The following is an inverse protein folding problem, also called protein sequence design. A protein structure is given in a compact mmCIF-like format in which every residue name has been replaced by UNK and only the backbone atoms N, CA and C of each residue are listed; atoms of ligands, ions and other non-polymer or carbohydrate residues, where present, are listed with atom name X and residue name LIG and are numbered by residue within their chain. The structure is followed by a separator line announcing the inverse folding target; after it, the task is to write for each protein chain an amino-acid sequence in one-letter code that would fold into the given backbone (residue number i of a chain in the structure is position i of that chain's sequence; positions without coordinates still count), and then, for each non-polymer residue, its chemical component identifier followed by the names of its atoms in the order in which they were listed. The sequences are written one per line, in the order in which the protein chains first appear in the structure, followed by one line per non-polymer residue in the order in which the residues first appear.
data_IF_559315238164
#
_entry.id   IF_559315238164
#
_cell.length_a   1.000
_cell.length_b   1.000
_cell.length_c   1.000
_cell.angle_alpha   90.00
_cell.angle_beta   90.00
_cell.angle_gamma   90.00
#
_symmetry.space_group_name_H-M   'P 1'
#
loop_
_entity.id
_entity.type
_entity.pdbx_description
1 polymer ?
#
# COMPACT_ATOMS: atom_id res chain seq x y z
N UNK A 1 17.93 -19.72 22.70
CA UNK A 1 18.48 -18.61 21.67
C UNK A 1 19.20 -19.26 20.52
N UNK A 2 20.11 -19.53 20.98
CA UNK A 2 21.40 -19.48 19.72
C UNK A 2 20.84 -20.75 18.87
N UNK A 3 20.47 -22.11 19.63
CA UNK A 3 19.88 -23.17 19.06
C UNK A 3 18.46 -22.92 17.71
N UNK A 4 17.96 -22.06 18.50
CA UNK A 4 16.75 -21.87 17.95
C UNK A 4 16.92 -21.06 16.30
N UNK A 5 18.00 -20.14 16.73
CA UNK A 5 18.16 -18.87 15.53
C UNK A 5 18.86 -19.97 14.77
N UNK A 6 19.71 -21.15 14.80
CA UNK A 6 20.55 -21.73 14.00
C UNK A 6 19.05 -22.19 12.77
N UNK A 7 18.30 -23.01 13.63
CA UNK A 7 17.03 -23.70 13.28
C UNK A 7 16.12 -23.15 12.15
N UNK A 8 15.48 -22.32 12.76
CA UNK A 8 15.26 -21.20 12.16
C UNK A 8 15.90 -20.69 10.36
N UNK A 9 17.25 -20.37 10.41
CA UNK A 9 17.79 -20.32 9.37
C UNK A 9 18.13 -21.49 8.46
N UNK A 10 18.17 -22.63 9.21
CA UNK A 10 18.33 -23.76 8.29
C UNK A 10 17.15 -24.16 7.86
N UNK A 11 15.68 -24.02 8.02
CA UNK A 11 14.56 -24.08 7.49
C UNK A 11 14.12 -22.92 6.43
N UNK A 12 14.75 -21.46 6.52
CA UNK A 12 14.37 -20.81 5.25
C UNK A 12 15.16 -20.77 4.11
N UNK A 13 16.48 -21.23 4.74
CA UNK A 13 17.49 -22.31 3.17
C UNK A 13 17.15 -22.63 2.76
N UNK A 14 16.83 -24.16 3.42
CA UNK A 14 15.84 -25.47 2.84
C UNK A 14 14.60 -24.81 1.98
N UNK A 15 13.82 -24.14 2.13
CA UNK A 15 12.38 -23.45 1.26
C UNK A 15 13.50 -22.61 0.45
N UNK A 16 14.53 -22.03 0.35
CA UNK A 16 15.16 -21.32 -0.64
C UNK A 16 15.71 -21.52 -2.16
N UNK A 17 16.12 -23.00 -1.13
CA UNK A 17 17.02 -23.72 -2.28
C UNK A 17 16.28 -24.57 -3.21
N UNK A 18 15.11 -25.03 -1.98
CA UNK A 18 13.97 -26.16 -3.04
C UNK A 18 13.05 -25.47 -4.44
N UNK A 19 13.08 -23.38 -4.27
CA UNK A 19 12.61 -22.96 -5.52
C UNK A 19 13.34 -22.92 -6.38
N UNK A 20 14.55 -22.57 -6.13
CA UNK A 20 15.61 -22.20 -6.99
C UNK A 20 15.63 -23.21 -8.26
N UNK A 21 15.59 -24.52 -7.58
CA UNK A 21 15.68 -25.83 -8.66
C UNK A 21 14.65 -25.67 -9.29
N UNK A 22 13.54 -25.44 -9.21
CA UNK A 22 12.45 -25.15 -10.31
C UNK A 22 11.94 -24.34 -11.16
N UNK A 23 13.11 -23.58 -11.75
CA UNK A 23 13.38 -22.58 -12.32
C UNK A 23 13.88 -22.39 -13.50
N UNK A 24 14.59 -23.67 -14.01
CA UNK A 24 15.64 -23.64 -15.38
C UNK A 24 14.83 -23.61 -16.60
N UNK A 25 14.37 -22.91 -17.25
CA UNK A 25 13.98 -23.18 -18.45
C UNK A 25 14.71 -22.15 -19.30
N UNK A 26 15.42 -22.14 -20.26
CA UNK A 26 16.24 -21.58 -21.61
C UNK A 26 16.08 -20.08 -21.90
N UNK A 27 17.50 -19.88 -21.40
CA UNK A 27 17.77 -18.34 -21.55
C UNK A 27 18.13 -17.96 -23.40
N UNK A 28 17.37 -16.67 -23.37
CA UNK A 28 17.74 -16.89 -24.73
C UNK A 28 18.35 -15.04 -25.07
N UNK A 29 18.88 -15.18 -25.70
CA UNK A 29 20.22 -14.04 -25.54
C UNK A 29 20.14 -12.48 -26.07
N UNK A 30 18.99 -12.64 -27.13
CA UNK A 30 18.07 -10.99 -27.52
C UNK A 30 17.28 -10.42 -26.65
N UNK A 31 17.12 -10.92 -25.52
CA UNK A 31 16.02 -10.49 -24.44
C UNK A 31 17.34 -9.92 -23.69
N UNK A 32 18.43 -10.17 -22.95
CA UNK A 32 19.33 -9.73 -22.33
C UNK A 32 19.59 -8.13 -22.63
N UNK A 33 20.19 -7.39 -24.27
CA UNK A 33 20.10 -6.17 -24.69
C UNK A 33 19.07 -4.94 -24.17
N UNK A 34 17.99 -5.51 -24.33
CA UNK A 34 16.83 -5.13 -23.73
C UNK A 34 16.69 -4.29 -22.12
N UNK A 35 17.06 -5.59 -21.31
CA UNK A 35 17.33 -5.68 -19.76
C UNK A 35 18.03 -4.59 -19.17
N UNK A 36 18.85 -4.13 -20.50
CA UNK A 36 19.92 -3.64 -19.89
C UNK A 36 19.81 -1.73 -19.83
N UNK A 37 18.88 -1.73 -20.85
CA UNK A 37 18.41 -0.16 -21.43
C UNK A 37 17.55 -0.02 -20.12
N UNK A 38 16.43 -0.92 -19.67
CA UNK A 38 15.79 -1.13 -18.35
C UNK A 38 16.38 -0.61 -16.93
N UNK A 39 17.66 -0.23 -16.65
CA UNK A 39 18.56 -0.25 -15.42
C UNK A 39 18.38 1.26 -15.02
N UNK A 40 17.57 2.08 -14.82
CA UNK A 40 17.27 3.48 -13.75
C UNK A 40 17.49 2.76 -11.91
N UNK A 41 18.88 3.26 -11.88
CA UNK A 41 18.87 3.00 -10.15
C UNK A 41 17.69 3.86 -9.17
N UNK A 42 16.68 3.40 -9.03
CA UNK A 42 15.70 4.44 -7.97
C UNK A 42 16.69 4.41 -6.92
N UNK A 43 17.34 3.59 -6.01
CA UNK A 43 17.99 4.34 -4.90
C UNK A 43 18.18 5.69 -4.33
N UNK A 44 18.88 6.47 -5.65
CA UNK A 44 19.11 7.64 -5.40
C UNK A 44 18.18 9.14 -6.35
N UNK A 45 17.31 8.55 -6.75
CA UNK A 45 16.66 9.89 -7.18
C UNK A 45 16.26 10.52 -6.08
N UNK A 46 16.92 11.62 -5.45
CA UNK A 46 16.63 12.60 -4.61
C UNK A 46 15.62 13.69 -5.40
N UNK A 47 14.50 14.15 -4.39
CA UNK A 47 13.41 14.93 -4.70
C UNK A 47 13.49 15.83 -3.87
N UNK A 48 14.08 17.08 -3.98
CA UNK A 48 14.06 18.33 -3.19
C UNK A 48 15.71 18.81 -3.18
N UNK A 49 16.02 20.39 -3.10
CA UNK A 49 16.75 20.99 -2.77
C UNK A 49 17.05 21.38 -1.59
N UNK A 50 15.79 20.91 -0.99
CA UNK A 50 15.75 22.07 -0.19
C UNK A 50 16.53 21.50 2.04
N UNK A 51 16.66 20.09 1.82
CA UNK A 51 16.71 20.02 2.97
C UNK A 51 18.62 19.31 2.62
N UNK A 52 19.36 20.12 2.55
CA UNK A 52 20.89 19.55 2.40
C UNK A 52 21.72 19.70 3.97
N UNK A 53 21.37 18.83 4.86
CA UNK A 53 22.15 18.67 5.95
C UNK A 53 23.62 18.23 5.41
N UNK A 54 24.85 19.57 6.37
CA UNK A 54 26.14 19.13 6.25
C UNK A 54 26.49 18.08 6.35
N UNK A 55 27.08 17.21 6.68
CA UNK A 55 27.02 15.70 7.59
C UNK A 55 29.00 16.30 7.41
N UNK A 56 29.55 15.55 8.41
CA UNK A 56 30.90 15.69 8.70
C UNK A 56 31.90 14.63 7.99
N UNK A 57 32.97 15.33 7.83
CA UNK A 57 33.98 13.73 6.81
C UNK A 57 33.57 12.30 7.18
N UNK A 58 33.11 11.86 8.48
CA UNK A 58 33.25 10.62 9.18
C UNK A 58 31.69 10.10 8.43
N UNK A 59 30.56 10.64 9.11
CA UNK A 59 29.31 10.50 8.62
C UNK A 59 29.35 10.53 6.60
N UNK A 60 29.96 11.35 6.16
CA UNK A 60 30.20 11.32 4.61
C UNK A 60 30.92 9.97 4.41
N UNK A 61 32.04 9.72 5.03
CA UNK A 61 32.63 8.23 4.45
C UNK A 61 31.56 6.91 4.82
N UNK A 62 31.02 6.82 6.10
CA UNK A 62 29.39 5.83 6.83
C UNK A 62 28.62 6.39 5.31
N UNK A 63 28.20 6.98 5.09
CA UNK A 63 27.14 7.53 4.44
C UNK A 63 27.96 6.79 2.90
N UNK A 64 28.53 7.41 2.34
CA UNK A 64 29.04 6.88 1.06
C UNK A 64 29.22 5.16 0.95
N UNK A 65 29.68 4.96 2.32
CA UNK A 65 30.04 3.37 2.57
C UNK A 65 28.80 2.50 2.35
N UNK A 66 27.70 2.79 2.97
CA UNK A 66 26.49 2.53 3.08
C UNK A 66 25.73 2.79 1.86
N UNK A 67 25.40 3.43 1.23
CA UNK A 67 25.12 4.00 -0.41
C UNK A 67 25.87 3.03 -1.35
N UNK A 68 27.42 2.53 -1.26
CA UNK A 68 27.89 1.63 -2.03
C UNK A 68 28.10 0.48 -2.07
N UNK A 69 27.76 -0.35 -0.61
CA UNK A 69 27.72 -1.64 -0.49
C UNK A 69 25.83 -1.84 -1.03
N UNK A 70 24.74 -0.80 -0.40
CA UNK A 70 23.74 -1.22 -1.41
C UNK A 70 23.67 -1.06 -2.26
N UNK A 71 24.01 -0.61 -3.53
CA UNK A 71 24.39 -0.59 -4.88
C UNK A 71 25.41 -1.76 -5.29
N UNK A 72 26.09 -2.40 -4.53
CA UNK A 72 26.80 -3.47 -4.79
C UNK A 72 25.98 -4.87 -5.06
N UNK A 73 25.30 -4.34 -3.32
CA UNK A 73 24.34 -5.55 -3.19
C UNK A 73 22.93 -5.67 -3.95
N UNK A 74 22.62 -4.40 -4.36
CA UNK A 74 21.32 -4.47 -5.52
C UNK A 74 21.71 -4.51 -6.83
N UNK A 75 22.84 -4.00 -7.28
CA UNK A 75 23.35 -4.06 -8.61
C UNK A 75 24.40 -5.30 -9.18
N UNK A 76 24.81 -5.95 -8.16
CA UNK A 76 26.00 -7.05 -8.41
C UNK A 76 25.28 -8.55 -7.76
N UNK A 77 24.73 -8.32 -7.22
CA UNK A 77 23.93 -10.23 -6.37
C UNK A 77 25.17 -10.62 -6.00
N UNK A 78 25.17 -11.88 -5.67
CA UNK A 78 26.16 -13.26 -5.38
C UNK A 78 26.61 -12.94 -6.92
N UNK A 79 27.44 -13.01 -7.34
CA UNK A 79 27.89 -13.79 -9.05
C UNK A 79 27.76 -12.86 -9.81
N UNK A 80 27.39 -11.44 -10.19
CA UNK A 80 27.17 -10.26 -10.72
C UNK A 80 26.07 -10.55 -12.05
N UNK A 81 25.27 -11.41 -11.46
CA UNK A 81 24.25 -12.00 -12.60
C UNK A 81 22.80 -11.98 -12.16
N UNK A 82 22.50 -11.34 -10.96
CA UNK A 82 21.09 -11.11 -10.88
C UNK A 82 21.38 -9.85 -9.77
N UNK A 83 20.74 -8.58 -10.30
CA UNK A 83 20.46 -7.47 -9.82
C UNK A 83 18.89 -7.46 -9.36
N UNK A 84 18.56 -6.49 -8.63
CA UNK A 84 17.11 -6.94 -7.78
C UNK A 84 16.66 -5.70 -8.10
N UNK A 85 15.84 -5.81 -9.13
CA UNK A 85 14.75 -4.64 -9.77
C UNK A 85 13.66 -4.57 -8.86
N UNK A 86 13.63 -3.17 -8.56
CA UNK A 86 12.47 -2.23 -7.62
C UNK A 86 11.11 -2.10 -8.73
N UNK A 87 9.93 -2.54 -8.34
CA UNK A 87 8.71 -1.90 -9.04
C UNK A 87 8.71 -0.45 -9.31
N UNK A 88 8.66 -0.14 -10.77
CA UNK A 88 8.93 1.68 -11.00
C UNK A 88 8.07 1.53 -11.48
N UNK A 89 7.56 2.96 -10.80
CA UNK A 89 6.58 3.77 -10.69
C UNK A 89 6.21 5.01 -11.58
N UNK A 90 5.10 4.85 -12.74
CA UNK A 90 5.52 6.04 -13.68
C UNK A 90 4.03 7.13 -13.40
N UNK A 91 4.25 8.26 -13.41
CA UNK A 91 2.93 9.23 -13.43
C UNK A 91 2.12 9.06 -14.94
N UNK A 92 0.79 9.02 -14.89
CA UNK A 92 0.03 8.79 -15.91
C UNK A 92 0.68 8.93 -17.64
N UNK A 93 0.99 9.87 -17.90
CA UNK A 93 1.35 10.73 -19.22
C UNK A 93 3.09 9.73 -19.36
N UNK A 94 3.51 9.47 -18.49
CA UNK A 94 4.61 8.57 -19.03
C UNK A 94 4.63 7.11 -19.50
N UNK A 95 3.77 6.80 -18.12
CA UNK A 95 2.63 5.40 -17.66
C UNK A 95 1.98 4.96 -19.08
N UNK A 96 1.73 5.92 -19.54
CA UNK A 96 0.84 5.70 -21.17
C UNK A 96 1.92 5.55 -22.26
N UNK A 97 2.86 6.37 -22.30
CA UNK A 97 4.43 6.11 -23.36
C UNK A 97 4.74 4.62 -23.06
N UNK A 98 4.95 4.07 -21.90
CA UNK A 98 5.78 2.97 -21.50
C UNK A 98 4.96 1.84 -21.96
N UNK A 99 3.38 1.92 -21.30
CA UNK A 99 2.79 0.74 -21.48
C UNK A 99 1.37 0.98 -22.38
N UNK A 100 1.42 1.87 -23.20
CA UNK A 100 0.36 2.03 -23.76
C UNK A 100 -0.81 1.85 -23.55
N UNK A 101 -1.77 1.18 -24.60
CA UNK A 101 -3.18 0.33 -23.99
C UNK A 101 -3.24 -0.16 -22.68
N UNK A 102 -2.22 -0.97 -21.92
CA UNK A 102 -2.09 -1.58 -21.15
C UNK A 102 -2.29 -0.74 -20.27
N UNK A 103 -1.26 0.22 -20.37
CA UNK A 103 -1.37 1.63 -18.76
C UNK A 103 -3.05 2.40 -18.89
N UNK A 104 -3.94 2.63 -20.18
CA UNK A 104 -4.85 3.21 -20.34
C UNK A 104 -6.01 2.15 -19.81
N UNK A 105 -5.82 0.93 -19.90
CA UNK A 105 -7.21 -0.07 -19.30
C UNK A 105 -6.86 -0.34 -17.57
N UNK A 106 -5.22 -0.12 -17.46
CA UNK A 106 -4.91 -0.37 -15.88
C UNK A 106 -5.51 0.77 -15.23
N UNK A 107 -5.32 2.29 -15.88
CA UNK A 107 -5.66 3.89 -14.77
C UNK A 107 -7.55 3.71 -15.93
N UNK A 108 -8.12 3.21 -16.03
CA UNK A 108 -10.11 3.47 -16.49
C UNK A 108 -10.42 2.18 -15.52
N UNK A 109 -9.87 0.79 -15.91
CA UNK A 109 -9.87 0.14 -14.57
C UNK A 109 -9.95 0.65 -12.92
N UNK A 110 -8.76 1.76 -12.51
CA UNK A 110 -8.84 2.10 -11.18
C UNK A 110 -9.88 2.95 -11.17
N UNK A 111 -10.31 3.78 -11.98
CA UNK A 111 -10.83 4.88 -11.57
C UNK A 111 -12.29 3.80 -11.48
N UNK A 112 -12.61 3.12 -12.15
CA UNK A 112 -13.92 2.53 -12.44
C UNK A 112 -14.68 1.75 -11.21
N UNK A 113 -13.44 1.53 -10.44
CA UNK A 113 -13.18 0.79 -9.35
C UNK A 113 -13.81 1.46 -8.08
N UNK A 114 -13.59 3.31 -8.28
CA UNK A 114 -13.34 4.22 -7.09
C UNK A 114 -14.97 4.62 -7.44
N UNK A 115 -15.58 4.91 -8.40
CA UNK A 115 -16.79 5.40 -8.78
C UNK A 115 -17.67 4.02 -8.39
N UNK A 116 -17.50 3.17 -8.42
CA UNK A 116 -18.29 2.47 -8.23
C UNK A 116 -18.55 1.55 -6.70
N UNK A 117 -17.29 2.19 -5.97
CA UNK A 117 -17.45 2.18 -4.62
C UNK A 117 -17.79 3.73 -3.58
N UNK A 118 -18.16 4.23 -4.66
CA UNK A 118 -18.62 5.96 -4.16
C UNK A 118 -17.76 6.79 -3.14
N UNK A 119 -16.27 6.54 -3.87
CA UNK A 119 -15.23 6.57 -3.31
C UNK A 119 -15.47 8.44 -2.83
N UNK A 120 -15.86 9.00 -4.02
CA UNK A 120 -15.92 10.45 -3.99
C UNK A 120 -17.51 10.58 -4.69
N UNK A 121 -17.49 11.84 -4.37
CA UNK A 121 -18.98 12.45 -5.63
C UNK A 121 -18.72 13.68 -6.12
N UNK A 122 -18.88 14.02 -7.37
CA UNK A 122 -18.85 15.38 -8.27
C UNK A 122 -19.41 16.45 -7.32
N UNK A 123 -18.77 17.92 -7.25
CA UNK A 123 -19.41 18.91 -7.19
C UNK A 123 -19.36 20.15 -7.89
N UNK A 124 -20.29 20.79 -7.90
CA UNK A 124 -20.66 22.32 -9.37
C UNK A 124 -19.40 22.99 -9.07
N UNK A 125 -18.79 23.99 -9.33
CA UNK A 125 -17.79 24.80 -9.15
C UNK A 125 -18.41 25.78 -8.16
N UNK A 126 -19.75 26.19 -8.71
CA UNK A 126 -20.69 27.46 -8.11
C UNK A 126 -20.98 27.06 -5.92
N UNK A 127 -20.95 25.51 -5.85
CA UNK A 127 -20.97 24.96 -4.66
C UNK A 127 -19.97 24.79 -4.09
N UNK A 128 -18.45 25.25 -4.50
CA UNK A 128 -17.45 25.33 -3.70
C UNK A 128 -17.37 26.29 -2.88
N UNK A 129 -17.07 26.36 -1.54
CA UNK A 129 -16.69 27.73 -0.89
C UNK A 129 -15.01 28.16 -1.23
N UNK A 130 -14.85 29.06 -1.39
CA UNK A 130 -13.37 29.43 -1.33
C UNK A 130 -12.40 29.19 -0.64
N UNK A 131 -12.62 28.56 0.45
CA UNK A 131 -11.37 27.75 1.80
C UNK A 131 -11.02 26.26 0.98
N UNK A 132 -12.29 25.44 0.36
CA UNK A 132 -12.68 24.19 -0.26
C UNK A 132 -11.57 24.60 -1.24
N UNK A 133 -11.77 25.53 -2.77
CA UNK A 133 -11.38 25.62 -3.70
C UNK A 133 -9.52 25.94 -3.15
N UNK A 134 -9.89 27.00 -2.37
CA UNK A 134 -7.85 27.16 -1.93
C UNK A 134 -7.26 25.89 -1.79
N UNK A 135 -8.06 24.84 -0.66
CA UNK A 135 -7.13 23.98 -0.39
C UNK A 135 -7.37 22.43 -1.12
N UNK A 136 -8.11 22.34 -2.24
CA UNK A 136 -8.46 21.52 -3.33
C UNK A 136 -7.01 20.45 -3.87
N UNK A 137 -7.15 19.35 -3.66
CA UNK A 137 -5.77 18.76 -4.21
C UNK A 137 -6.04 17.89 -4.87
N UNK A 138 -5.03 18.01 -5.81
CA UNK A 138 -4.61 17.39 -6.97
C UNK A 138 -5.06 15.90 -7.26
N UNK A 139 -5.39 14.89 -7.99
CA UNK A 139 -5.28 13.98 -7.81
C UNK A 139 -4.27 13.34 -8.95
N UNK A 140 -3.50 12.17 -8.42
CA UNK A 140 -2.37 11.69 -9.46
C UNK A 140 -2.48 10.12 -9.56
N UNK A 141 -2.16 10.18 -11.27
CA UNK A 141 -2.75 8.53 -11.28
C UNK A 141 -1.11 7.82 -11.68
N UNK A 142 -0.91 6.84 -10.94
CA UNK A 142 0.19 6.05 -10.92
C UNK A 142 0.13 4.64 -12.27
N UNK A 143 1.27 4.49 -12.51
CA UNK A 143 1.65 3.25 -13.84
C UNK A 143 2.37 2.73 -13.36
N UNK A 144 2.21 1.07 -12.89
CA UNK A 144 3.50 0.07 -12.25
C UNK A 144 3.13 -1.37 -13.07
N UNK A 145 4.16 -1.87 -13.48
CA UNK A 145 4.23 -3.19 -14.18
C UNK A 145 3.93 -4.49 -12.51
N UNK A 146 3.37 -5.28 -12.93
CA UNK A 146 3.90 -6.12 -11.24
C UNK A 146 4.54 -7.40 -11.98
N UNK A 147 5.38 -8.27 -11.32
CA UNK A 147 6.04 -8.73 -11.41
C UNK A 147 5.92 -9.85 -12.05
N UNK A 148 4.61 -9.86 -12.42
CA UNK A 148 4.55 -10.95 -13.33
C UNK A 148 4.49 -10.86 -14.67
N UNK A 149 5.03 -9.44 -15.01
CA UNK A 149 5.69 -8.32 -16.31
C UNK A 149 4.83 -8.29 -17.38
N UNK A 150 3.83 -8.87 -17.20
CA UNK A 150 2.16 -8.45 -18.10
C UNK A 150 1.19 -7.88 -17.60
N UNK A 151 0.76 -7.43 -16.08
CA UNK A 151 -0.02 -7.03 -15.81
C UNK A 151 0.12 -5.58 -14.78
N UNK A 152 -0.15 -4.51 -15.85
CA UNK A 152 -0.25 -2.79 -15.29
C UNK A 152 -1.08 -2.92 -13.99
N UNK A 153 -0.56 -2.19 -13.38
CA UNK A 153 -1.62 -1.84 -11.69
C UNK A 153 -1.66 -0.19 -12.09
N UNK A 154 -2.79 0.24 -11.80
CA UNK A 154 -2.55 1.33 -11.83
C UNK A 154 -3.32 2.10 -10.60
N UNK A 155 -2.69 3.06 -9.95
CA UNK A 155 -3.16 3.24 -8.68
C UNK A 155 -3.88 5.13 -8.53
N UNK A 156 -4.90 5.55 -8.12
CA UNK A 156 -5.30 6.66 -8.08
C UNK A 156 -5.46 7.43 -6.94
N UNK A 157 -3.91 8.52 -6.58
CA UNK A 157 -3.47 8.73 -5.57
C UNK A 157 -3.63 10.15 -5.13
N UNK A 158 -4.51 10.49 -3.75
CA UNK A 158 -4.72 11.78 -3.70
C UNK A 158 -3.43 12.53 -3.03
N UNK A 159 -3.04 13.70 -3.93
CA UNK A 159 -1.34 14.38 -3.94
C UNK A 159 -1.51 14.98 -2.08
N UNK A 160 -1.57 14.37 -1.13
CA UNK A 160 -1.92 14.66 0.45
C UNK A 160 -0.11 15.09 1.20
N UNK A 161 0.79 15.09 -0.11
CA UNK A 161 1.64 16.30 0.92
C UNK A 161 1.84 17.92 1.06
N UNK A 162 0.84 18.56 0.39
CA UNK A 162 0.24 20.16 0.08
C UNK A 162 -0.55 19.90 1.37
N UNK A 163 -1.11 18.92 1.93
CA UNK A 163 -2.30 19.16 2.84
C UNK A 163 -1.74 19.18 4.79
N UNK A 164 -0.27 19.38 4.73
CA UNK A 164 0.51 19.26 6.38
C UNK A 164 0.23 20.99 6.48
N UNK A 165 -0.10 21.75 5.54
CA UNK A 165 -0.19 23.17 5.87
C UNK A 165 -1.40 23.27 6.70
N UNK A 166 -2.26 22.48 6.92
CA UNK A 166 -3.55 22.34 7.93
C UNK A 166 -3.85 20.56 8.30
N UNK A 167 -3.16 19.83 8.16
CA UNK A 167 -3.25 18.86 9.11
C UNK A 167 -1.97 18.39 10.09
N UNK A 168 -1.95 18.47 11.27
CA UNK A 168 -1.00 18.15 11.97
C UNK A 168 -0.79 16.27 12.23
N UNK A 169 0.53 16.43 12.77
CA UNK A 169 1.00 14.86 12.72
C UNK A 169 0.42 14.05 13.65
N UNK A 170 -0.20 14.48 14.87
CA UNK A 170 -0.97 13.86 15.95
C UNK A 170 -2.40 13.49 14.84
N UNK A 171 -2.93 14.41 14.38
CA UNK A 171 -4.11 14.40 14.07
C UNK A 171 -3.73 12.96 12.41
N UNK A 172 -2.91 12.62 11.87
CA UNK A 172 -2.71 12.06 11.19
C UNK A 172 -1.99 10.12 11.34
N UNK A 173 -1.10 10.40 12.30
CA UNK A 173 -0.43 9.39 12.58
C UNK A 173 -1.03 7.89 13.05
N UNK A 174 -0.79 7.23 11.97
CA UNK A 174 -1.20 5.75 12.23
C UNK A 174 -0.54 4.80 13.56
N UNK A 175 -0.89 4.00 14.13
CA UNK A 175 0.14 3.36 14.65
C UNK A 175 0.19 2.13 13.93
N UNK A 176 1.75 1.88 14.02
CA UNK A 176 2.59 0.57 13.51
C UNK A 176 2.79 -0.70 14.43
N UNK A 177 2.80 -1.72 14.00
CA UNK A 177 3.36 -2.74 15.19
C UNK A 177 4.41 -2.63 15.66
N UNK A 178 4.91 -2.70 16.29
CA UNK A 178 6.21 -2.60 16.91
C UNK A 178 6.92 -3.76 16.14
N UNK A 179 8.45 -4.31 16.26
CA UNK A 179 8.80 -5.19 15.71
C UNK A 179 9.26 -6.05 16.59
N UNK A 180 9.13 -5.40 18.00
CA UNK A 180 9.90 -6.52 18.97
C UNK A 180 8.39 -7.25 19.16
N UNK A 181 7.20 -6.19 19.35
CA UNK A 181 6.16 -7.55 19.36
C UNK A 181 5.43 -8.37 18.28
N UNK A 182 6.23 -8.10 17.23
CA UNK A 182 5.65 -9.02 16.21
C UNK A 182 6.71 -10.13 16.42
N UNK A 183 8.00 -10.41 16.85
CA UNK A 183 9.35 -11.15 17.17
C UNK A 183 8.52 -11.95 18.35
N UNK A 184 7.86 -11.62 19.33
CA UNK A 184 7.50 -11.77 20.74
C UNK A 184 6.46 -12.67 19.80
N UNK A 185 5.62 -12.61 19.34
CA UNK A 185 4.26 -13.15 19.22
C UNK A 185 4.44 -14.30 18.30
N UNK A 186 5.32 -13.93 17.22
CA UNK A 186 6.15 -15.12 16.33
C UNK A 186 6.78 -16.46 17.09
N UNK A 187 7.18 -16.08 18.26
CA UNK A 187 8.33 -17.19 19.10
C UNK A 187 7.29 -17.72 19.84
N UNK A 188 6.27 -17.17 20.38
CA UNK A 188 4.88 -17.93 21.30
C UNK A 188 4.64 -18.96 20.35
N UNK A 189 3.95 -18.70 18.88
CA UNK A 189 2.96 -19.05 18.21
C UNK A 189 3.84 -20.20 17.33
N UNK A 190 5.41 -20.18 17.03
CA UNK A 190 6.53 -21.62 17.18
C UNK A 190 6.51 -21.99 18.77
N UNK A 191 6.20 -21.47 20.03
CA UNK A 191 6.77 -22.64 20.97
C UNK A 191 5.66 -23.25 21.11
N UNK A 192 3.90 -22.90 21.04
CA UNK A 192 3.14 -23.61 21.16
C UNK A 192 2.65 -24.31 20.39
N UNK A 193 3.56 -24.07 19.04
CA UNK A 193 2.39 -24.88 17.72
C UNK A 193 1.62 -24.09 17.36
N UNK A 194 1.47 -23.34 17.13
CA UNK A 194 0.13 -22.25 16.72
C UNK A 194 0.07 -22.67 14.92
N UNK A 195 -0.74 -22.92 14.88
CA UNK A 195 -1.20 -22.50 13.09
C UNK A 195 -1.34 -20.84 12.66
N UNK A 196 -0.59 -20.69 11.81
CA UNK A 196 -0.57 -19.31 11.17
C UNK A 196 -0.90 -19.11 9.67
N UNK A 197 -1.85 -17.95 9.66
CA UNK A 197 -2.34 -17.15 8.63
C UNK A 197 -2.26 -15.90 8.55
N UNK A 198 -1.43 -15.87 6.88
CA UNK A 198 -1.60 -14.30 6.58
C UNK A 198 -3.01 -14.00 5.20
N UNK A 199 -3.16 -12.57 5.86
CA UNK A 199 -4.20 -12.21 4.39
C UNK A 199 -3.88 -10.92 4.41
N UNK A 200 -4.44 -10.38 3.37
CA UNK A 200 -4.22 -9.30 2.54
C UNK A 200 -5.58 -9.01 2.35
N UNK A 201 -6.17 -7.70 3.24
CA UNK A 201 -7.55 -6.91 2.77
C UNK A 201 -7.65 -6.01 1.62
N UNK A 202 -8.02 -6.73 1.02
CA UNK A 202 -7.89 -5.59 -0.63
C UNK A 202 -8.58 -3.80 -0.04
N UNK A 203 -7.96 -2.94 -1.00
CA UNK A 203 -8.64 -1.94 -0.97
C UNK A 203 -9.01 -1.14 0.16
N UNK A 204 -8.04 -1.12 1.43
CA UNK A 204 -8.51 -1.55 2.69
C UNK A 204 -8.81 0.39 2.95
N UNK A 205 -8.19 1.46 2.30
CA UNK A 205 -8.69 2.74 2.42
C UNK A 205 -9.84 2.89 2.19
N UNK A 206 -10.30 2.42 0.96
CA UNK A 206 -11.63 2.99 0.04
C UNK A 206 -12.40 2.03 0.73
N UNK A 207 -12.27 1.41 1.62
CA UNK A 207 -13.50 0.85 2.05
C UNK A 207 -13.61 1.62 3.64
N UNK A 208 -13.14 2.60 4.02
CA UNK A 208 -13.19 3.57 5.21
C UNK A 208 -14.01 4.42 4.70
N UNK A 209 -15.56 4.84 5.43
CA UNK A 209 -16.04 6.35 4.66
C UNK A 209 -15.00 7.32 5.81
N UNK A 210 -14.84 8.52 5.25
CA UNK A 210 -14.48 9.95 6.01
C UNK A 210 -15.43 10.14 6.91
N UNK A 211 -14.95 10.87 8.12
CA UNK A 211 -15.85 11.44 8.90
C UNK A 211 -16.57 12.26 8.61
N UNK A 212 -17.92 12.24 9.41
CA UNK A 212 -18.71 12.81 8.73
C UNK A 212 -18.51 14.68 9.48
N UNK A 213 -18.69 15.59 8.47
CA UNK A 213 -18.25 16.78 9.31
C UNK A 213 -19.38 17.63 9.97
N UNK A 214 -18.52 18.48 10.18
CA UNK A 214 -19.61 19.68 11.10
C UNK A 214 -20.49 20.67 10.53
N UNK A 215 -21.11 21.32 10.54
CA UNK A 215 -21.58 22.22 9.83
C UNK A 215 -20.99 23.77 10.13
N UNK A 216 -20.16 24.14 8.53
CA UNK A 216 -19.19 25.20 8.60
C UNK A 216 -17.53 24.73 8.08
N UNK A 217 -17.45 23.30 8.77
CA UNK A 217 -16.29 22.60 8.35
C UNK A 217 -15.92 22.52 6.77
N UNK A 218 -14.90 22.87 6.34
CA UNK A 218 -14.43 22.70 4.97
C UNK A 218 -14.63 20.88 4.30
N UNK A 219 -14.73 20.72 3.40
CA UNK A 219 -15.23 19.24 2.56
C UNK A 219 -14.18 19.39 2.32
N UNK A 220 -12.74 17.82 1.86
CA UNK A 220 -12.08 17.33 1.52
C UNK A 220 -12.62 17.30 0.26
N UNK A 221 -11.95 18.11 -0.58
CA UNK A 221 -11.89 18.39 -1.99
C UNK A 221 -10.53 18.08 -2.66
N UNK A 222 -10.94 16.67 -3.73
CA UNK A 222 -10.01 16.69 -4.21
C UNK A 222 -10.25 17.01 -6.14
N UNK A 223 -9.27 17.60 -6.73
CA UNK A 223 -9.23 18.24 -7.79
C UNK A 223 -8.87 16.84 -9.08
N UNK A 224 -9.14 16.67 -10.05
CA UNK A 224 -8.98 15.80 -11.09
C UNK A 224 -9.01 16.96 -12.48
N UNK A 225 -8.00 16.53 -13.21
CA UNK A 225 -7.73 17.41 -14.32
C UNK A 225 -7.23 16.34 -15.60
N UNK A 226 -7.20 16.57 -16.55
CA UNK A 226 -6.73 16.16 -18.08
C UNK A 226 -7.26 15.02 -18.17
N UNK A 227 -6.44 14.09 -18.96
CA UNK A 227 -6.98 12.84 -19.18
C UNK A 227 -8.09 11.70 -18.37
N UNK A 228 -7.67 12.11 -17.23
CA UNK A 228 -8.41 11.24 -16.13
C UNK A 228 -9.64 11.60 -16.18
N UNK A 229 -10.26 13.15 -16.23
CA UNK A 229 -11.29 13.56 -16.56
C UNK A 229 -12.18 12.87 -17.71
N UNK A 230 -11.66 12.55 -18.54
CA UNK A 230 -12.06 12.33 -19.93
C UNK A 230 -12.17 10.67 -19.49
N UNK A 231 -11.31 9.65 -19.08
CA UNK A 231 -11.87 8.46 -18.52
C UNK A 231 -13.08 8.28 -17.87
N UNK A 232 -13.16 9.51 -16.61
CA UNK A 232 -14.62 9.41 -16.06
C UNK A 232 -15.54 9.72 -16.46
N UNK A 233 -15.76 10.35 -17.62
CA UNK A 233 -16.82 10.86 -18.22
C UNK A 233 -16.93 9.55 -19.22
N UNK A 234 -16.27 8.37 -19.57
CA UNK A 234 -15.89 7.28 -20.48
C UNK A 234 -16.96 6.52 -19.42
N UNK A 235 -16.41 6.43 -18.08
CA UNK A 235 -17.06 5.61 -17.25
C UNK A 235 -18.23 6.23 -16.65
N UNK A 236 -18.66 7.09 -16.49
CA UNK A 236 -20.20 7.64 -16.51
C UNK A 236 -20.29 8.79 -16.47
N UNK A 237 -21.53 8.82 -17.55
CA UNK A 237 -21.54 10.14 -18.18
C UNK A 237 -21.85 11.38 -17.84
N UNK A 238 -22.66 11.04 -16.39
CA UNK A 238 -23.28 12.11 -15.84
C UNK A 238 -21.74 13.18 -15.01
N UNK A 239 -20.71 12.79 -14.81
CA UNK A 239 -19.51 13.67 -15.13
C UNK A 239 -19.62 14.69 -15.84
N UNK A 240 -20.30 14.88 -17.06
CA UNK A 240 -20.00 15.63 -18.16
C UNK A 240 -20.76 17.45 -17.10
N UNK A 241 -21.78 16.62 -16.68
CA UNK A 241 -22.19 18.53 -15.95
C UNK A 241 -21.58 19.43 -15.08
N UNK A 242 -20.67 18.18 -14.41
CA UNK A 242 -19.34 18.92 -13.70
C UNK A 242 -18.21 19.18 -13.95
N UNK A 243 -18.33 19.16 -15.17
CA UNK A 243 -16.29 19.67 -15.92
C UNK A 243 -16.43 21.20 -15.90
N UNK A 244 -15.55 21.86 -15.62
CA UNK A 244 -14.96 23.29 -15.36
C UNK A 244 -13.87 23.04 -17.02
N UNK A 245 -13.34 24.54 -17.28
CA UNK A 245 -12.28 24.94 -17.79
C UNK A 245 -11.38 25.22 -16.99
N UNK A 246 -10.71 25.48 -16.71
CA UNK A 246 -9.18 25.79 -16.05
C UNK A 246 -7.85 25.81 -16.55
N UNK A 247 -7.73 27.22 -17.02
CA UNK A 247 -6.37 27.36 -17.62
C UNK A 247 -6.24 26.33 -18.87
N UNK A 248 -7.09 26.26 -19.88
CA UNK A 248 -6.93 25.26 -20.80
C UNK A 248 -7.18 23.84 -20.93
N UNK A 249 -7.75 23.21 -19.50
CA UNK A 249 -7.33 21.87 -19.28
C UNK A 249 -9.53 21.60 -18.61
N UNK A 250 -10.02 20.49 -18.90
CA UNK A 250 -10.54 20.14 -18.32
C UNK A 250 -10.40 19.67 -16.62
N UNK A 251 -11.24 20.07 -15.82
CA UNK A 251 -11.29 19.47 -15.05
C UNK A 251 -12.51 19.44 -14.12
N UNK A 252 -12.57 18.33 -13.05
CA UNK A 252 -13.64 18.14 -11.83
C UNK A 252 -13.29 18.61 -10.80
N UNK A 253 -14.07 18.40 -10.07
CA UNK A 253 -13.75 18.58 -8.34
C UNK A 253 -14.80 17.96 -8.10
N UNK A 254 -14.21 17.16 -6.92
CA UNK A 254 -15.01 15.75 -6.69
C UNK A 254 -14.90 15.68 -4.98
N UNK A 255 -15.76 15.71 -4.25
CA UNK A 255 -16.02 15.62 -2.65
C UNK A 255 -15.57 14.18 -2.42
N UNK A 256 -13.83 13.81 -1.82
CA UNK A 256 -13.73 12.75 -0.78
C UNK A 256 -14.93 12.19 -0.08
N UNK A 257 -15.18 11.02 -0.12
CA UNK A 257 -16.86 10.58 0.61
C UNK A 257 -15.28 9.60 1.56
N UNK A 258 -14.48 8.63 0.88
CA UNK A 258 -13.91 7.54 1.52
C UNK A 258 -12.65 7.43 1.37
N UNK A 259 -11.84 7.01 2.64
CA UNK A 259 -10.44 7.64 2.34
C UNK A 259 -9.58 6.84 1.24
N UNK A 260 -8.61 7.61 0.82
CA UNK A 260 -8.34 7.14 -0.11
C UNK A 260 -6.52 7.39 -0.23
N UNK A 261 -6.00 6.45 -1.34
CA UNK A 261 -4.14 6.26 -1.31
C UNK A 261 -3.24 7.84 -0.75
N UNK A 262 -2.74 8.11 -0.83
CA UNK A 262 -1.93 9.30 -0.69
C UNK A 262 -2.87 9.83 0.46
N UNK A 263 -4.04 10.39 1.21
CA UNK A 263 -4.49 11.03 2.24
C UNK A 263 -3.57 10.69 3.40
N UNK A 264 -2.78 11.89 3.83
CA UNK A 264 -2.01 11.60 5.14
C UNK A 264 -2.95 10.79 6.48
N UNK A 265 -4.01 11.15 6.20
CA UNK A 265 -4.71 9.99 7.62
C UNK A 265 -5.66 8.89 7.28
N UNK A 266 -5.44 8.54 5.85
CA UNK A 266 -6.09 7.58 5.34
C UNK A 266 -5.77 6.77 6.21
N UNK A 267 -4.37 5.84 6.40
CA UNK A 267 -3.85 4.67 7.39
C UNK A 267 -4.07 5.00 8.75
N UNK A 268 -4.71 5.95 9.30
CA UNK A 268 -5.37 6.26 10.96
C UNK A 268 -7.35 5.51 11.02
N UNK A 269 -7.49 6.23 9.33
CA UNK A 269 -8.93 5.87 9.36
C UNK A 269 -9.33 4.66 9.30
N UNK A 270 -8.27 3.60 8.47
CA UNK A 270 -8.63 2.22 8.35
C UNK A 270 -8.21 1.74 9.67
N UNK A 271 -7.21 2.09 10.35
CA UNK A 271 -7.16 1.30 11.62
C UNK A 271 -8.06 1.82 12.57
N UNK A 272 -8.92 2.49 12.44
CA UNK A 272 -9.83 2.71 13.49
C UNK A 272 -10.98 1.59 13.00
N UNK A 273 -11.36 1.60 11.62
CA UNK A 273 -12.64 1.17 11.26
C UNK A 273 -11.90 -0.59 11.43
N UNK A 274 -11.11 -1.11 11.00
CA UNK A 274 -10.46 -2.38 11.60
C UNK A 274 -10.27 -2.66 12.66
N UNK A 275 -9.61 -2.10 13.67
CA UNK A 275 -9.97 -1.77 15.40
C UNK A 275 -11.77 -1.47 15.72
N UNK A 276 -12.37 -1.29 15.46
CA UNK A 276 -13.57 -1.48 15.54
C UNK A 276 -14.49 -2.46 15.22
N UNK A 277 -14.25 -3.02 13.96
CA UNK A 277 -14.58 -4.25 13.88
C UNK A 277 -14.13 -5.50 14.27
N UNK A 278 -12.79 -5.72 14.72
CA UNK A 278 -12.40 -6.86 15.55
C UNK A 278 -12.70 -6.60 17.18
N UNK A 279 -13.00 -5.69 17.68
CA UNK A 279 -13.59 -5.13 19.14
C UNK A 279 -14.92 -6.23 19.01
N UNK A 280 -15.64 -5.15 17.93
CA UNK A 280 -17.24 -6.12 17.45
C UNK A 280 -17.07 -7.25 17.19
N UNK A 281 -16.13 -7.79 16.99
CA UNK A 281 -16.15 -9.71 16.73
C UNK A 281 -15.80 -10.32 17.83
N UNK A 282 -15.11 -9.50 18.79
CA UNK A 282 -14.73 -9.75 20.69
C UNK A 282 -13.22 -9.60 20.86
N UNK A 283 -12.54 -9.23 19.89
CA UNK A 283 -11.33 -8.92 20.09
C UNK A 283 -11.02 -7.81 21.28
N UNK A 284 -9.96 -7.59 22.27
CA UNK A 284 -9.04 -7.30 22.83
C UNK A 284 -8.00 -6.63 22.67
N UNK A 285 -7.73 -5.73 22.06
CA UNK A 285 -6.24 -4.64 21.62
C UNK A 285 -5.52 -4.97 23.21
N UNK A 286 -4.19 -5.23 22.59
CA UNK A 286 -2.85 -5.23 23.74
C UNK A 286 -2.47 -3.95 23.51
N UNK A 287 -2.30 -3.15 25.64
CA UNK A 287 -2.35 -2.55 25.48
C UNK A 287 -1.08 -1.68 25.73
N UNK A 288 -0.15 -2.51 25.25
CA UNK A 288 1.51 -2.56 25.01
C UNK A 288 1.60 -2.44 23.61
N UNK A 289 0.88 -2.47 22.79
CA UNK A 289 0.92 -2.07 21.11
C UNK A 289 -0.45 -2.34 20.25
N UNK A 290 -0.72 -1.48 20.07
CA UNK A 290 -2.04 -1.04 19.34
C UNK A 290 -2.30 -1.97 17.81
N UNK A 291 -1.23 -2.56 17.68
CA UNK A 291 -1.85 -3.09 16.30
C UNK A 291 -1.85 -4.98 16.52
N UNK A 292 -1.67 -5.16 17.83
CA UNK A 292 -2.07 -6.89 18.40
C UNK A 292 -3.53 -6.70 18.77
N UNK A 293 -3.97 -7.95 18.34
CA UNK A 293 -5.29 -7.98 19.56
C UNK A 293 -5.29 -9.52 19.59
N UNK A 294 -6.16 -9.86 20.65
CA UNK A 294 -6.02 -11.20 21.08
C UNK A 294 -7.69 -11.76 21.47
N UNK A 295 -8.29 -12.99 21.53
CA UNK A 295 -9.31 -13.42 21.73
C UNK A 295 -9.33 -14.75 22.16
N UNK A 296 -10.31 -15.34 23.37
CA UNK A 296 -10.40 -16.48 23.69
C UNK A 296 -11.13 -17.25 22.98
N UNK A 297 -10.80 -18.41 22.79
CA UNK A 297 -11.72 -19.87 21.68
C UNK A 297 -11.10 -20.54 21.91
N UNK A 298 -12.47 -21.43 22.24
CA UNK A 298 -12.02 -23.39 22.88
C UNK A 298 -10.92 -22.91 23.98
N UNK A 299 -10.80 -22.26 25.12
CA UNK A 299 -10.04 -22.07 25.82
C UNK A 299 -8.25 -21.47 25.30
N UNK A 300 -8.30 -21.33 23.76
CA UNK A 300 -6.87 -20.83 23.53
C UNK A 300 -6.82 -19.41 22.91
N UNK A 301 -5.91 -18.95 22.49
CA UNK A 301 -6.30 -17.73 22.39
C UNK A 301 -5.86 -17.47 20.64
N UNK A 302 -6.57 -16.99 20.16
CA UNK A 302 -6.24 -16.40 18.89
C UNK A 302 -5.58 -14.51 18.83
N UNK A 303 -4.73 -15.65 18.55
CA UNK A 303 -3.58 -13.77 18.29
C UNK A 303 -4.08 -12.97 16.80
N UNK A 304 -4.57 -12.10 16.55
CA UNK A 304 -3.78 -10.98 15.38
C UNK A 304 -3.18 -9.95 15.61
N UNK A 305 -1.69 -10.10 14.55
CA UNK A 305 -1.48 -8.81 14.69
C UNK A 305 -1.51 -8.02 13.02
N UNK A 306 -1.41 -7.26 12.89
CA UNK A 306 -1.68 -6.52 11.75
C UNK A 306 -1.02 -5.16 11.42
N UNK A 307 -0.28 -5.50 10.13
CA UNK A 307 0.64 -3.77 9.28
C UNK A 307 -0.36 -3.31 8.21
N UNK A 308 -1.00 -2.43 8.50
CA UNK A 308 -2.26 -1.64 7.64
C UNK A 308 -3.30 -2.97 6.84
N UNK A 309 -3.11 -3.36 5.86
CA UNK A 309 -3.80 -4.06 5.39
C UNK A 309 -3.69 -5.56 5.15
N UNK A 310 -2.14 -5.72 5.54
CA UNK A 310 -2.05 -7.06 6.08
C UNK A 310 -1.87 -7.46 7.40
N UNK A 311 -2.96 -8.60 7.55
CA UNK A 311 -3.51 -9.25 8.60
C UNK A 311 -2.14 -10.75 8.84
N UNK A 312 -1.61 -11.07 10.13
CA UNK A 312 -1.39 -12.41 10.61
C UNK A 312 -2.01 -12.60 11.95
N UNK A 313 -3.08 -13.91 10.99
CA UNK A 313 -3.87 -14.96 12.62
C UNK A 313 -3.07 -15.68 12.67
N UNK A 314 -3.09 -16.17 14.44
CA UNK A 314 -2.31 -17.76 14.75
C UNK A 314 -3.47 -17.89 15.94
N UNK A 315 -3.53 -19.88 16.05
CA UNK A 315 -4.08 -20.17 16.53
C UNK A 315 -3.60 -21.63 16.80
N UNK A 316 -4.06 -22.59 17.99
CA UNK A 316 -3.50 -23.77 18.14
C UNK A 316 -4.85 -24.49 17.37
N UNK A 317 -5.64 -24.19 16.55
CA UNK A 317 -6.60 -24.82 16.16
C UNK A 317 -6.80 -24.72 14.64
N UNK A 318 -6.52 -24.84 13.41
CA UNK A 318 -6.78 -24.50 12.27
C UNK A 318 -8.05 -24.09 12.11
N UNK A 319 -9.18 -24.98 12.11
CA UNK A 319 -10.67 -24.26 11.94
C UNK A 319 -10.95 -22.95 12.72
N UNK A 320 -10.18 -22.49 13.91
CA UNK A 320 -10.34 -21.44 14.20
C UNK A 320 -10.17 -20.17 13.40
N UNK A 321 -9.25 -20.35 12.54
CA UNK A 321 -8.55 -19.84 11.52
C UNK A 321 -9.31 -19.67 10.54
N UNK A 322 -9.88 -20.63 9.73
CA UNK A 322 -11.26 -20.75 8.99
C UNK A 322 -12.04 -20.01 9.52
N UNK A 323 -12.46 -19.49 10.34
CA UNK A 323 -13.59 -19.66 10.62
C UNK A 323 -13.26 -17.82 10.84
N UNK A 324 -12.74 -17.66 11.43
CA UNK A 324 -12.06 -16.03 11.42
C UNK A 324 -11.81 -15.13 9.84
N UNK A 325 -11.19 -16.29 8.92
CA UNK A 325 -10.98 -15.95 7.21
C UNK A 325 -11.83 -15.59 6.77
N UNK A 326 -13.43 -16.63 7.23
CA UNK A 326 -14.83 -16.18 7.07
C UNK A 326 -14.96 -15.07 7.14
N UNK A 327 -15.13 -15.15 8.56
CA UNK A 327 -15.73 -13.89 9.05
C UNK A 327 -14.87 -12.45 8.39
N UNK A 328 -13.87 -12.20 8.16
CA UNK A 328 -13.14 -11.32 7.62
C UNK A 328 -13.09 -10.95 6.09
N UNK A 329 -13.48 -11.93 5.19
CA UNK A 329 -13.63 -11.94 4.15
C UNK A 329 -15.42 -11.96 4.14
N UNK A 330 -16.11 -11.85 4.61
CA UNK A 330 -17.63 -11.25 4.34
C UNK A 330 -18.01 -10.05 5.00
N UNK A 331 -16.69 -9.30 5.67
CA UNK A 331 -16.89 -8.56 6.13
C UNK A 331 -16.14 -7.06 5.38
N UNK A 332 -14.93 -7.78 4.41
CA UNK A 332 -14.44 -6.79 4.00
C UNK A 332 -13.84 -7.38 2.16
N UNK A 333 -14.64 -8.22 1.89
CA UNK A 333 -14.96 -8.73 0.45
C UNK A 333 -13.58 -9.32 -0.35
N UNK A 334 -13.06 -10.17 -0.70
CA UNK A 334 -11.97 -10.32 -1.60
C UNK A 334 -10.94 -10.40 -0.87
N UNK A 335 -10.95 -10.95 0.16
CA UNK A 335 -9.49 -11.06 1.08
C UNK A 335 -8.72 -12.20 0.17
N UNK A 336 -7.58 -11.96 0.45
CA UNK A 336 -6.27 -12.99 -0.41
C UNK A 336 -5.49 -13.53 1.31
N UNK A 337 -5.88 -14.89 1.11
CA UNK A 337 -5.01 -15.84 2.19
C UNK A 337 -3.77 -16.01 1.65
N UNK A 338 -2.42 -15.81 1.86
CA UNK A 338 -0.77 -16.20 1.37
C UNK A 338 -0.61 -17.21 2.46
N UNK A 339 -0.62 -18.27 1.97
CA UNK A 339 -0.24 -19.76 2.77
C UNK A 339 -0.95 -19.80 3.91
N UNK A 340 -0.96 -21.51 4.40
CA UNK A 340 -0.99 -21.77 5.37
C UNK A 340 0.21 -22.82 5.65
N UNK A 341 1.27 -22.61 6.74
CA UNK A 341 2.35 -23.14 7.01
C UNK A 341 1.69 -23.56 8.75
N UNK A 342 2.12 -24.80 9.24
CA UNK A 342 2.09 -24.76 10.68
C UNK A 342 4.29 -24.66 10.66
N UNK A 343 4.63 -24.20 11.39
CA UNK A 343 5.76 -23.51 11.57
C UNK A 343 6.79 -24.38 12.39
#
# INVERSE_FOLDING_TARGET
MKRLRVSLYQAIKKQFDTRRNGAQLQRNHKYERSIRERMPNLAFQQVGNTNKGEYDAFEELVVARVIQQIREGVNGGIDGQDGVSFIQQYYLNKGLRIFKERGKDAAVKEHDQLIKRSCWTPISTEKLRPTERKKAVDAMMLLAEKNDGVTTKGRCVFKGNKTRDWLSREDTASPTALHEAIICTGVIDAHEGRNVMSMDIPKAFIQTLMPEQEEGEDRVIMKITGLLVDYMIDLDPTYRDFVAIENGRRVIYVVILRATYGMLQASLLWYRNLRASLEEYGFVFNVYDPCIANMMVNKKQLTIRFHVDDVLASHMEQRVLEDFFTWINERYGGVFSKGMSCI
#
